data_IF_890024970042
#
_entry.id   IF_890024970042
#
_cell.length_a   1.000
_cell.length_b   1.000
_cell.length_c   1.000
_cell.angle_alpha   90.00
_cell.angle_beta   90.00
_cell.angle_gamma   90.00
#
_symmetry.space_group_name_H-M   'P 1'
#
loop_
_entity.id
_entity.type
_entity.pdbx_description
1 polymer ?
#
# COMPACT_ATOMS: atom_id res chain seq x y z
N UNK A 1 8.99 11.21 8.94
CA UNK A 1 7.80 11.41 9.17
C UNK A 1 7.13 12.10 7.92
N UNK A 2 6.35 11.26 6.99
CA UNK A 2 6.03 11.83 5.37
C UNK A 2 5.80 13.15 5.68
N UNK A 3 5.74 13.95 4.79
CA UNK A 3 5.34 15.24 4.70
C UNK A 3 3.83 15.78 3.65
N UNK A 4 3.45 15.70 4.01
CA UNK A 4 2.14 16.36 2.93
C UNK A 4 1.43 17.77 2.87
N UNK A 5 2.28 18.41 1.60
CA UNK A 5 1.66 19.75 1.49
C UNK A 5 0.17 19.69 0.15
N UNK A 6 -0.72 20.26 0.97
CA UNK A 6 -1.80 20.31 -0.06
C UNK A 6 -1.73 22.08 -0.54
N UNK A 7 -1.83 22.04 -2.23
CA UNK A 7 -1.55 23.36 -2.78
C UNK A 7 -2.62 22.79 -4.01
N UNK A 8 -3.52 23.95 -4.13
CA UNK A 8 -4.54 23.82 -5.20
C UNK A 8 -5.45 22.30 -5.64
N UNK A 9 -5.68 21.70 -4.45
CA UNK A 9 -6.24 20.48 -4.86
C UNK A 9 -5.38 19.39 -5.28
N UNK A 10 -4.00 19.30 -5.08
CA UNK A 10 -2.87 18.44 -5.38
C UNK A 10 -2.27 18.41 -3.93
N UNK A 11 -2.40 17.10 -3.68
CA UNK A 11 -1.54 16.28 -2.57
C UNK A 11 -0.28 15.99 -2.69
N UNK A 12 1.02 16.50 -2.55
CA UNK A 12 2.30 16.30 -2.49
C UNK A 12 2.62 15.63 -1.36
N UNK A 13 3.58 14.35 -1.25
CA UNK A 13 3.91 13.51 -0.84
C UNK A 13 5.15 13.22 -0.79
N UNK A 14 6.09 13.50 0.31
CA UNK A 14 7.84 13.38 0.29
C UNK A 14 8.42 12.02 1.45
N UNK A 15 9.67 11.55 0.58
CA UNK A 15 9.45 10.27 1.76
C UNK A 15 10.97 10.66 1.82
N UNK A 16 11.56 10.68 3.47
CA UNK A 16 12.85 10.94 3.41
C UNK A 16 13.83 9.82 3.50
N UNK A 17 14.85 9.47 2.72
CA UNK A 17 15.92 8.41 3.42
C UNK A 17 16.67 8.35 4.21
N UNK A 18 16.18 7.02 5.32
CA UNK A 18 16.50 7.10 6.48
C UNK A 18 18.21 5.88 6.47
N UNK A 19 18.98 6.25 7.08
CA UNK A 19 20.42 5.64 7.76
C UNK A 19 20.12 4.37 8.44
N UNK A 20 19.32 3.23 8.53
CA UNK A 20 18.74 2.20 9.14
C UNK A 20 17.41 0.79 7.96
N UNK A 21 16.94 0.27 8.79
CA UNK A 21 16.37 -0.51 8.37
C UNK A 21 15.14 0.35 7.38
N UNK A 22 15.89 -0.12 5.79
CA UNK A 22 15.22 0.58 4.58
C UNK A 22 13.72 0.21 4.74
N UNK A 23 13.04 1.33 4.44
CA UNK A 23 11.84 1.74 4.01
C UNK A 23 11.12 1.73 2.73
N UNK A 24 10.54 1.20 2.31
CA UNK A 24 9.58 1.28 1.03
C UNK A 24 8.76 1.94 1.12
N UNK A 25 7.77 1.86 0.09
CA UNK A 25 6.21 2.52 0.28
C UNK A 25 5.58 2.37 -1.10
N UNK A 26 4.45 2.21 -1.49
CA UNK A 26 3.58 2.18 -2.62
C UNK A 26 2.77 3.01 -2.35
N UNK A 27 1.79 3.29 -3.15
CA UNK A 27 2.19 2.51 -4.71
C UNK A 27 3.19 3.41 -5.27
N UNK A 28 4.01 2.49 -6.18
CA UNK A 28 5.02 3.23 -6.88
C UNK A 28 4.77 3.97 -8.19
N UNK A 29 5.60 5.21 -8.42
CA UNK A 29 4.95 6.20 -9.45
C UNK A 29 5.57 5.31 -10.92
N UNK A 30 4.85 5.53 -11.66
CA UNK A 30 5.23 4.85 -13.19
C UNK A 30 6.67 5.13 -13.64
N UNK A 31 6.97 3.72 -14.56
CA UNK A 31 8.54 4.30 -15.11
C UNK A 31 9.35 5.07 -15.63
N UNK A 32 8.45 5.87 -16.04
CA UNK A 32 9.25 7.55 -16.63
C UNK A 32 9.39 8.56 -15.34
N UNK A 33 9.14 8.42 -13.93
CA UNK A 33 9.16 8.94 -13.24
C UNK A 33 9.86 8.30 -11.59
N UNK A 34 10.52 6.93 -12.31
CA UNK A 34 11.01 6.66 -10.86
C UNK A 34 11.81 6.91 -9.96
N UNK A 35 12.85 8.09 -10.74
CA UNK A 35 13.55 8.98 -9.93
C UNK A 35 12.75 9.87 -8.55
N UNK A 36 11.51 10.16 -8.96
CA UNK A 36 10.58 10.71 -7.57
C UNK A 36 10.18 9.79 -7.04
N UNK A 37 10.18 10.74 -5.83
CA UNK A 37 9.15 9.96 -4.50
C UNK A 37 7.87 10.54 -4.23
N UNK A 38 7.43 11.33 -5.50
CA UNK A 38 6.60 12.19 -5.51
C UNK A 38 5.29 11.86 -5.90
N UNK A 39 4.08 11.50 -5.00
CA UNK A 39 2.87 11.31 -5.70
C UNK A 39 2.44 12.72 -4.97
N UNK A 40 1.41 12.88 -6.42
CA UNK A 40 0.55 13.57 -6.77
C UNK A 40 -0.56 13.33 -7.44
N UNK A 41 -1.80 13.87 -7.08
CA UNK A 41 -3.01 13.36 -7.86
C UNK A 41 -3.89 14.50 -6.92
N UNK A 42 -5.20 15.10 -8.12
CA UNK A 42 -6.65 15.01 -7.64
C UNK A 42 -7.61 14.17 -7.20
N UNK A 43 -7.70 14.82 -5.70
CA UNK A 43 -8.60 13.56 -5.03
C UNK A 43 -10.04 13.72 -5.34
N UNK A 44 -10.78 14.83 -6.13
CA UNK A 44 -12.29 14.99 -6.73
C UNK A 44 -12.03 14.65 -8.15
N UNK A 45 -10.95 13.93 -8.33
CA UNK A 45 -11.02 13.43 -10.48
C UNK A 45 -10.30 12.16 -9.84
N UNK A 46 -11.30 11.01 -9.99
CA UNK A 46 -11.23 9.76 -9.92
C UNK A 46 -10.11 8.99 -11.10
N UNK A 47 -10.10 9.67 -12.38
CA UNK A 47 -9.33 9.14 -13.27
C UNK A 47 -7.72 9.55 -13.13
N UNK A 48 -7.95 10.78 -12.08
CA UNK A 48 -6.61 10.87 -11.22
C UNK A 48 -5.51 10.33 -10.46
N UNK A 49 -6.60 10.21 -9.28
CA UNK A 49 -6.18 9.08 -8.85
C UNK A 49 -6.14 7.88 -8.93
N UNK A 50 -6.74 7.60 -9.64
CA UNK A 50 -6.97 5.94 -10.51
C UNK A 50 -5.79 5.26 -10.65
N UNK A 51 -4.09 5.88 -11.11
CA UNK A 51 -3.57 4.79 -11.52
C UNK A 51 -2.63 4.66 -10.42
N UNK A 52 -2.65 5.41 -9.11
CA UNK A 52 -2.19 5.08 -7.69
C UNK A 52 -3.18 3.77 -6.89
N UNK A 53 -4.32 3.78 -7.11
CA UNK A 53 -5.44 2.57 -6.63
C UNK A 53 -5.03 1.44 -7.22
N UNK A 54 -4.98 1.71 -8.75
CA UNK A 54 -4.77 0.72 -9.59
C UNK A 54 -3.40 -0.63 -8.91
N UNK A 55 -2.41 0.52 -8.70
CA UNK A 55 -0.97 -0.11 -8.19
C UNK A 55 -1.25 -0.52 -6.72
N UNK A 56 -2.19 -0.30 -5.89
CA UNK A 56 -2.43 -0.69 -4.87
C UNK A 56 -3.34 -2.38 -4.73
N UNK A 57 -3.95 -1.90 -6.07
CA UNK A 57 -4.76 -3.37 -6.03
C UNK A 57 -3.86 -4.23 -6.72
N UNK A 58 -3.44 -3.97 -7.42
CA UNK A 58 -2.46 -5.10 -8.30
C UNK A 58 -1.33 -5.61 -6.59
N UNK A 59 -0.58 -4.59 -5.88
CA UNK A 59 -0.10 -5.39 -5.10
C UNK A 59 -0.81 -5.81 -3.69
N UNK A 60 -1.64 -5.52 -3.64
CA UNK A 60 -2.51 -6.08 -2.30
C UNK A 60 -3.56 -7.35 -2.76
N UNK A 61 -3.25 -7.68 -4.20
CA UNK A 61 -4.17 -8.81 -4.09
C UNK A 61 -4.11 -10.37 -3.91
N UNK A 62 -2.81 -10.35 -3.81
CA UNK A 62 -2.45 -11.47 -2.89
C UNK A 62 -2.65 -11.98 -1.11
N UNK A 63 -2.77 -10.68 -0.80
CA UNK A 63 -3.41 -9.96 0.42
C UNK A 63 -4.55 -10.17 0.83
N UNK A 64 -5.35 -10.06 -0.40
CA UNK A 64 -7.14 -10.25 -0.08
C UNK A 64 -7.46 -11.42 -0.23
N UNK A 65 -6.84 -12.33 -0.72
CA UNK A 65 -7.46 -13.88 -1.05
C UNK A 65 -5.93 -14.74 -1.05
N UNK A 66 -5.76 -15.01 0.57
CA UNK A 66 -4.55 -16.16 0.67
C UNK A 66 -5.27 -17.15 0.26
N UNK A 67 -4.34 -17.92 -0.49
CA UNK A 67 -4.30 -18.99 -1.33
C UNK A 67 -5.39 -19.52 -1.90
N UNK A 68 -5.64 -18.45 -2.91
CA UNK A 68 -6.18 -18.39 -4.39
C UNK A 68 -5.23 -18.94 -5.11
N UNK A 69 -4.16 -18.92 -5.21
CA UNK A 69 -3.35 -18.92 -6.16
C UNK A 69 -2.89 -20.78 -5.89
N UNK A 70 -2.76 -21.86 -6.61
CA UNK A 70 -2.47 -23.18 -6.42
C UNK A 70 -0.79 -22.65 -5.25
N UNK A 71 -0.45 -23.45 -4.36
CA UNK A 71 0.89 -23.36 -3.70
C UNK A 71 0.95 -22.09 -2.85
N UNK A 72 0.06 -20.88 -3.21
CA UNK A 72 0.64 -19.74 -2.59
C UNK A 72 -0.11 -19.06 -0.65
N UNK A 73 -1.03 -20.45 -0.16
CA UNK A 73 -1.59 -20.33 0.68
C UNK A 73 -1.42 -20.90 1.85
N UNK A 74 -0.88 -22.26 1.35
CA UNK A 74 -0.32 -23.20 2.47
C UNK A 74 0.50 -22.90 3.56
N UNK A 75 1.30 -22.18 3.02
CA UNK A 75 2.42 -22.03 4.23
C UNK A 75 1.95 -19.95 4.65
N UNK A 76 0.29 -20.46 4.94
CA UNK A 76 0.23 -19.18 5.81
C UNK A 76 -0.82 -19.30 7.34
N UNK A 77 -0.33 -18.97 8.49
CA UNK A 77 -0.41 -19.01 9.37
C UNK A 77 -0.59 -17.90 10.10
N UNK A 78 -1.98 -17.83 11.37
CA UNK A 78 -2.25 -16.83 11.68
C UNK A 78 -1.44 -16.49 13.21
N UNK A 79 -0.39 -15.95 12.96
CA UNK A 79 0.63 -15.11 14.06
C UNK A 79 -0.05 -14.50 15.33
N UNK A 80 -0.04 -14.75 16.40
CA UNK A 80 -0.13 -13.78 17.50
C UNK A 80 1.67 -12.97 17.94
N UNK A 81 1.18 -11.82 18.40
CA UNK A 81 2.32 -11.40 19.26
C UNK A 81 3.20 -12.40 20.13
N UNK A 82 3.34 -13.12 20.84
CA UNK A 82 3.72 -14.13 21.20
C UNK A 82 3.83 -15.93 20.83
N UNK A 83 3.32 -16.11 19.47
CA UNK A 83 2.65 -16.93 18.96
C UNK A 83 3.60 -17.09 17.40
N UNK A 84 4.86 -17.23 17.24
CA UNK A 84 4.90 -17.02 15.96
C UNK A 84 4.90 -18.29 15.32
N UNK A 85 5.01 -18.38 13.82
CA UNK A 85 4.72 -19.66 13.13
C UNK A 85 5.48 -21.03 13.30
N UNK A 86 4.84 -22.15 12.73
CA UNK A 86 5.55 -23.11 12.90
C UNK A 86 6.93 -23.10 11.64
N UNK A 87 7.75 -23.84 11.97
CA UNK A 87 9.20 -23.88 10.42
C UNK A 87 8.11 -24.17 8.95
N UNK A 88 8.62 -23.24 8.05
CA UNK A 88 8.02 -23.30 7.27
C UNK A 88 6.62 -22.69 6.37
N UNK A 89 6.34 -22.07 7.31
CA UNK A 89 4.96 -21.00 7.60
C UNK A 89 5.11 -20.01 7.78
N UNK A 90 4.52 -18.74 7.17
CA UNK A 90 4.84 -17.64 7.34
C UNK A 90 3.38 -17.28 8.06
N UNK A 91 3.60 -15.74 8.98
CA UNK A 91 2.95 -15.01 9.31
C UNK A 91 1.29 -14.00 7.98
N UNK A 92 -0.26 -14.41 8.25
CA UNK A 92 -1.07 -13.63 7.65
C UNK A 92 -0.41 -12.48 7.87
N UNK A 93 -1.32 -11.54 6.78
CA UNK A 93 -0.97 -10.02 6.86
C UNK A 93 -2.45 -9.66 6.60
N UNK A 94 -3.03 -9.83 7.52
CA UNK A 94 -4.60 -8.79 7.81
C UNK A 94 -4.36 -7.20 7.11
N UNK A 95 -4.81 -7.22 5.74
CA UNK A 95 -4.78 -5.67 5.47
C UNK A 95 -6.28 -5.16 5.71
N UNK A 96 -7.18 -5.84 6.34
CA UNK A 96 -8.32 -5.19 6.93
C UNK A 96 -8.00 -3.86 7.79
N UNK A 97 -6.71 -4.63 8.73
CA UNK A 97 -6.54 -3.65 9.78
C UNK A 97 -5.93 -2.66 9.59
N UNK A 98 -5.50 -1.76 8.06
CA UNK A 98 -5.36 -0.64 7.53
C UNK A 98 -5.98 0.42 7.59
N UNK A 99 -7.69 0.27 8.20
CA UNK A 99 -8.76 1.31 8.74
C UNK A 99 -8.90 1.56 7.59
N UNK A 100 -8.70 3.20 6.78
CA UNK A 100 -9.64 3.57 5.95
C UNK A 100 -9.26 3.14 4.38
N UNK A 101 -7.96 2.53 4.92
CA UNK A 101 -6.92 2.33 3.27
C UNK A 101 -7.63 0.84 2.70
N UNK A 102 -8.47 0.76 1.91
CA UNK A 102 -9.24 -0.70 2.21
C UNK A 102 -9.54 -0.15 0.35
N UNK A 103 -9.88 -0.97 -0.71
CA UNK A 103 -9.90 -1.35 -1.81
C UNK A 103 -11.67 -0.24 -1.84
N UNK A 104 -12.85 -0.53 -1.38
CA UNK A 104 -13.65 -0.25 -1.27
C UNK A 104 -13.78 1.01 -1.21
N UNK A 105 -12.96 1.80 -0.46
CA UNK A 105 -12.94 2.61 -0.10
C UNK A 105 -11.63 3.53 -0.86
N UNK A 106 -11.06 3.28 -1.68
CA UNK A 106 -10.45 3.84 -2.79
C UNK A 106 -8.96 3.82 -1.97
N UNK A 107 -8.45 3.65 -1.37
CA UNK A 107 -7.41 3.76 -0.26
C UNK A 107 -7.78 5.32 0.30
N UNK A 108 -8.55 5.80 0.47
CA UNK A 108 -9.01 7.43 0.89
C UNK A 108 -7.84 8.57 -0.06
N UNK A 109 -7.59 8.05 -1.28
CA UNK A 109 -7.19 9.07 -1.98
C UNK A 109 -8.49 9.98 -2.67
N UNK A 110 -9.82 9.78 -2.46
CA UNK A 110 -11.07 10.23 -2.92
C UNK A 110 -11.44 11.74 -1.91
N UNK A 111 -10.46 11.62 -0.43
CA UNK A 111 -10.85 12.37 0.56
C UNK A 111 -9.46 12.94 0.69
N UNK A 112 -8.62 12.75 0.13
CA UNK A 112 -7.54 13.69 0.17
C UNK A 112 -6.56 13.54 1.41
N UNK A 113 -6.88 12.22 1.77
CA UNK A 113 -6.37 12.05 3.45
C UNK A 113 -5.66 11.32 3.73
#
# INVERSE_FOLDING_TARGET
MVGIKQEDDIIKRTIPTSLGARLGFRPLPSEDNVESTLIWYKGTDEKNYKMWTDALDDFLQDYRTPGQVSGRGQNIYNCEYNQPPPKGMVCDVDIKQYGPCTLENHYNYHKSA
#
